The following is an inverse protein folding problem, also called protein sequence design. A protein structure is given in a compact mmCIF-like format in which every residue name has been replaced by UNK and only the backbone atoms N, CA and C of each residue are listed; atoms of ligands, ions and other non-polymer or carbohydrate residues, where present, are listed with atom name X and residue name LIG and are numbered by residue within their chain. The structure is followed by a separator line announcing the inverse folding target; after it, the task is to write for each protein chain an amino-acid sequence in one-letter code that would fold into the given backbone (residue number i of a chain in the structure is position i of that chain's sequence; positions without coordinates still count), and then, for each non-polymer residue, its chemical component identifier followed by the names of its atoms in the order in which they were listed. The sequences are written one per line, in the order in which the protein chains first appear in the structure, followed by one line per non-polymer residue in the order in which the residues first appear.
data_IF_080375082922
#
_entry.id   IF_080375082922
#
_cell.length_a   1.000
_cell.length_b   1.000
_cell.length_c   1.000
_cell.angle_alpha   90.00
_cell.angle_beta   90.00
_cell.angle_gamma   90.00
#
_symmetry.space_group_name_H-M   'P 1'
#
loop_
_entity.id
_entity.type
_entity.pdbx_description
1 polymer ?
#
# COMPACT_ATOMS: atom_id res chain seq x y z
N UNK A 1 -87.31 113.66 43.40
CA UNK A 1 -88.38 113.73 42.72
C UNK A 1 -88.47 112.30 42.01
N UNK A 2 -89.29 111.61 42.21
CA UNK A 2 -90.14 110.78 42.31
C UNK A 2 -90.37 109.57 41.66
N UNK A 3 -90.52 108.53 43.12
CA UNK A 3 -91.43 107.44 43.14
C UNK A 3 -91.60 106.64 41.62
N UNK A 4 -91.14 105.64 41.97
CA UNK A 4 -92.50 104.77 41.16
C UNK A 4 -91.78 102.99 42.14
N UNK A 5 -92.15 102.21 43.16
CA UNK A 5 -92.35 100.81 43.41
C UNK A 5 -92.78 100.10 42.31
N UNK A 6 -92.51 98.96 41.31
CA UNK A 6 -93.20 97.74 41.14
C UNK A 6 -92.73 96.68 41.42
N UNK A 7 -93.30 96.22 42.33
CA UNK A 7 -92.85 94.18 42.86
C UNK A 7 -93.15 93.27 41.68
N UNK A 8 -92.71 92.32 41.36
CA UNK A 8 -92.37 91.65 40.28
C UNK A 8 -92.91 90.07 41.21
N UNK A 9 -93.39 89.19 40.90
CA UNK A 9 -93.60 87.86 41.56
C UNK A 9 -92.82 87.17 41.02
N UNK A 10 -92.18 86.12 42.38
CA UNK A 10 -91.38 85.22 42.29
C UNK A 10 -91.90 83.90 41.67
N UNK A 11 -91.37 83.42 40.36
CA UNK A 11 -91.52 81.91 39.61
C UNK A 11 -90.62 81.11 39.98
N UNK A 12 -91.68 80.36 40.83
CA UNK A 12 -90.85 78.50 41.42
C UNK A 12 -91.55 77.93 40.41
N UNK A 13 -89.93 78.09 39.71
CA UNK A 13 -89.29 76.81 38.89
C UNK A 13 -89.57 75.50 39.88
N UNK A 14 -90.29 74.97 39.65
CA UNK A 14 -90.14 73.48 40.05
C UNK A 14 -89.52 72.71 38.65
N UNK A 15 -88.56 72.29 39.23
CA UNK A 15 -87.24 71.58 38.24
C UNK A 15 -87.43 69.52 38.70
N UNK A 16 -88.12 69.33 37.67
CA UNK A 16 -88.47 67.90 37.95
C UNK A 16 -87.48 66.99 38.50
N UNK A 17 -87.97 66.19 39.31
CA UNK A 17 -86.25 65.23 39.96
C UNK A 17 -86.13 63.96 38.82
N UNK A 18 -86.86 63.84 38.14
CA UNK A 18 -86.75 62.79 36.96
C UNK A 18 -85.73 62.85 35.79
N UNK A 19 -85.51 64.44 35.84
CA UNK A 19 -84.83 64.62 34.60
C UNK A 19 -83.03 64.97 35.21
N UNK A 20 -82.69 65.60 36.62
CA UNK A 20 -81.99 65.14 37.31
C UNK A 20 -80.90 64.00 37.52
N UNK A 21 -81.91 63.34 37.68
CA UNK A 21 -81.56 61.62 37.91
C UNK A 21 -81.17 60.55 36.46
N UNK A 22 -81.75 61.71 35.22
CA UNK A 22 -81.26 60.54 33.89
C UNK A 22 -79.98 61.48 33.74
N UNK A 23 -79.63 63.08 33.73
CA UNK A 23 -78.31 63.65 33.15
C UNK A 23 -77.08 62.95 33.99
N UNK A 24 -77.15 63.08 35.71
CA UNK A 24 -76.41 62.31 36.30
C UNK A 24 -76.13 60.53 36.35
N UNK A 25 -77.29 60.01 35.66
CA UNK A 25 -76.84 58.39 35.11
C UNK A 25 -76.18 58.60 33.95
N UNK A 26 -76.84 59.26 32.79
CA UNK A 26 -75.86 59.41 31.44
C UNK A 26 -74.45 60.16 31.66
N UNK A 27 -74.46 60.45 32.52
CA UNK A 27 -72.68 61.36 32.87
C UNK A 27 -72.03 60.19 33.47
N UNK A 28 -72.64 59.21 34.29
CA UNK A 28 -71.84 58.47 35.05
C UNK A 28 -71.64 57.41 34.08
N UNK A 29 -72.45 57.00 33.11
CA UNK A 29 -72.45 55.84 32.29
C UNK A 29 -71.21 56.46 31.30
N UNK A 30 -71.53 57.31 30.59
CA UNK A 30 -70.44 58.21 29.70
C UNK A 30 -68.97 58.35 30.22
N UNK A 31 -68.99 58.43 31.55
CA UNK A 31 -67.45 58.56 32.57
C UNK A 31 -66.95 56.93 32.17
N UNK A 32 -68.21 56.24 32.45
CA UNK A 32 -67.44 54.59 32.86
C UNK A 32 -67.01 53.76 31.41
N UNK A 33 -67.83 54.52 30.69
CA UNK A 33 -67.38 54.37 28.80
C UNK A 33 -66.29 54.70 28.41
N UNK A 34 -65.95 56.13 28.86
CA UNK A 34 -64.61 56.90 28.67
C UNK A 34 -63.26 56.25 29.33
N UNK A 35 -63.58 55.94 30.68
CA UNK A 35 -62.56 54.78 31.38
C UNK A 35 -62.40 54.00 31.03
N UNK A 36 -62.80 53.31 30.09
CA UNK A 36 -62.68 51.63 29.68
C UNK A 36 -62.00 51.85 28.42
N UNK A 37 -62.51 52.58 27.31
CA UNK A 37 -61.60 53.10 26.24
C UNK A 37 -60.26 53.75 26.76
N UNK A 38 -60.21 54.51 27.72
CA UNK A 38 -58.61 55.11 27.81
C UNK A 38 -57.74 53.52 28.09
N UNK A 39 -58.48 52.87 29.16
CA UNK A 39 -57.62 51.19 29.56
C UNK A 39 -57.65 50.86 28.10
N UNK A 40 -57.98 50.34 27.26
CA UNK A 40 -57.88 49.14 26.65
C UNK A 40 -57.19 50.21 25.34
N UNK A 41 -56.94 51.27 24.76
CA UNK A 41 -56.10 52.05 24.46
C UNK A 41 -54.77 51.81 24.99
N UNK A 42 -54.50 51.87 26.52
CA UNK A 42 -53.28 51.64 27.01
C UNK A 42 -52.48 50.29 27.07
N UNK A 43 -53.78 48.99 26.89
CA UNK A 43 -53.37 48.03 26.44
C UNK A 43 -53.16 47.87 24.97
N UNK A 44 -53.80 48.17 24.43
CA UNK A 44 -53.12 48.47 22.73
C UNK A 44 -51.67 48.91 22.72
N UNK A 45 -51.36 50.08 23.09
CA UNK A 45 -50.13 50.85 23.09
C UNK A 45 -48.99 50.02 24.03
N UNK A 46 -49.59 49.31 24.53
CA UNK A 46 -48.35 48.16 25.01
C UNK A 46 -47.60 47.42 24.40
N UNK A 47 -48.92 46.47 24.20
CA UNK A 47 -49.11 45.67 22.68
C UNK A 47 -48.62 46.11 21.93
N UNK A 48 -49.11 47.25 20.82
CA UNK A 48 -47.95 47.76 19.82
C UNK A 48 -46.34 47.79 20.01
N UNK A 49 -45.83 48.59 21.31
CA UNK A 49 -44.56 48.97 21.88
C UNK A 49 -43.82 47.46 21.86
N UNK A 50 -44.79 46.12 22.59
CA UNK A 50 -43.86 44.93 22.32
C UNK A 50 -43.85 44.40 21.08
N UNK A 51 -44.83 44.39 20.18
CA UNK A 51 -44.14 43.81 18.76
C UNK A 51 -43.40 45.02 18.09
N UNK A 52 -43.40 46.13 18.36
CA UNK A 52 -42.08 46.84 17.82
C UNK A 52 -40.44 46.33 18.25
N UNK A 53 -40.66 45.74 19.83
CA UNK A 53 -39.38 45.47 19.69
C UNK A 53 -39.23 44.11 19.23
N UNK A 54 -40.29 42.94 19.33
CA UNK A 54 -40.49 42.32 18.54
C UNK A 54 -40.00 41.78 17.06
N UNK A 55 -40.07 43.21 16.42
CA UNK A 55 -40.00 43.61 15.06
C UNK A 55 -38.03 43.41 15.46
N UNK A 56 -37.94 44.59 16.00
CA UNK A 56 -36.68 45.06 16.12
C UNK A 56 -35.42 43.93 16.26
N UNK A 57 -35.51 42.82 17.31
CA UNK A 57 -35.37 41.79 17.89
C UNK A 57 -35.20 40.72 16.38
N UNK A 58 -36.02 40.40 15.86
CA UNK A 58 -36.43 39.71 14.32
C UNK A 58 -35.35 40.13 13.58
N UNK A 59 -35.23 41.86 13.16
CA UNK A 59 -34.07 42.06 11.98
C UNK A 59 -33.00 42.17 12.69
N UNK A 60 -32.50 42.00 13.95
CA UNK A 60 -31.19 41.80 14.34
C UNK A 60 -30.71 40.23 14.20
N UNK A 61 -31.69 39.47 13.99
CA UNK A 61 -31.43 37.77 14.01
C UNK A 61 -31.51 37.67 12.43
N UNK A 62 -32.04 38.39 11.80
CA UNK A 62 -31.93 38.24 10.55
C UNK A 62 -30.79 38.84 9.64
N UNK A 63 -30.10 39.71 10.19
CA UNK A 63 -28.87 40.28 10.32
C UNK A 63 -27.76 39.37 10.12
N UNK A 64 -27.71 38.70 11.53
CA UNK A 64 -27.10 37.33 11.95
C UNK A 64 -27.07 36.17 10.97
N UNK A 65 -28.15 35.89 10.56
CA UNK A 65 -28.49 35.17 9.97
C UNK A 65 -27.79 35.10 8.21
N UNK A 66 -28.04 36.47 7.64
CA UNK A 66 -27.58 36.44 6.90
C UNK A 66 -26.39 36.57 6.38
N UNK A 67 -25.50 37.01 7.62
CA UNK A 67 -24.11 36.88 7.62
C UNK A 67 -23.26 35.31 8.02
N UNK A 68 -24.29 34.50 8.33
CA UNK A 68 -23.65 33.20 8.48
C UNK A 68 -24.21 32.73 7.49
N UNK A 69 -25.22 32.49 6.58
CA UNK A 69 -25.45 32.36 4.99
C UNK A 69 -24.49 32.72 4.23
N UNK A 70 -23.62 33.44 4.07
CA UNK A 70 -22.62 34.18 3.21
C UNK A 70 -21.62 33.29 3.62
N UNK A 71 -21.46 33.16 4.93
CA UNK A 71 -20.05 32.69 5.46
C UNK A 71 -20.08 31.28 5.13
N UNK A 72 -21.47 30.25 5.04
CA UNK A 72 -21.26 28.86 4.67
C UNK A 72 -21.46 29.09 3.10
N UNK A 73 -21.30 29.75 2.53
CA UNK A 73 -21.51 29.74 1.23
C UNK A 73 -19.77 29.85 0.76
N UNK A 74 -19.06 30.39 1.31
CA UNK A 74 -17.66 30.14 1.21
C UNK A 74 -17.42 28.87 1.43
N UNK A 75 -17.57 28.32 2.99
CA UNK A 75 -17.13 27.21 3.42
C UNK A 75 -17.45 25.86 1.69
N UNK A 76 -18.55 26.53 1.58
CA UNK A 76 -19.16 25.57 0.69
C UNK A 76 -18.55 25.21 -0.72
N UNK A 77 -18.15 26.52 -1.07
CA UNK A 77 -16.83 27.15 -2.43
C UNK A 77 -15.67 26.05 -2.05
N UNK A 78 -15.17 26.37 -0.85
CA UNK A 78 -13.83 25.47 -0.26
C UNK A 78 -14.05 24.43 -0.56
N UNK A 79 -15.45 23.70 0.33
CA UNK A 79 -15.53 22.02 0.05
C UNK A 79 -15.48 22.12 -1.46
N UNK A 80 -16.34 22.13 -2.35
CA UNK A 80 -16.34 21.95 -3.81
C UNK A 80 -14.86 21.68 -4.54
N UNK A 81 -13.98 23.07 -4.04
CA UNK A 81 -12.45 23.12 -4.57
C UNK A 81 -12.13 21.49 -3.96
N UNK A 82 -11.91 21.30 -2.61
CA UNK A 82 -11.40 20.25 -2.11
C UNK A 82 -11.83 18.93 -2.71
N UNK A 83 -13.08 18.88 -2.99
CA UNK A 83 -13.46 17.54 -3.73
C UNK A 83 -13.02 17.62 -5.45
N UNK A 84 -12.60 18.87 -5.45
CA UNK A 84 -12.02 18.61 -7.19
C UNK A 84 -10.58 17.65 -6.95
N UNK A 85 -9.74 18.69 -5.81
CA UNK A 85 -8.56 18.15 -5.81
C UNK A 85 -8.34 16.55 -4.95
N UNK A 86 -9.54 16.41 -4.24
CA UNK A 86 -9.60 14.76 -4.05
C UNK A 86 -10.16 13.81 -5.52
N UNK A 87 -10.54 14.59 -5.89
CA UNK A 87 -11.49 13.56 -6.90
C UNK A 87 -9.61 13.13 -8.29
N UNK A 88 -8.98 14.37 -7.92
CA UNK A 88 -7.84 13.94 -9.01
C UNK A 88 -6.61 13.33 -8.23
N UNK A 89 -6.62 13.46 -7.10
CA UNK A 89 -5.96 12.66 -5.93
C UNK A 89 -6.90 11.00 -6.53
N UNK A 90 -7.52 10.57 -6.49
CA UNK A 90 -8.24 9.40 -6.56
C UNK A 90 -7.83 8.82 -8.27
N UNK A 91 -8.23 9.79 -9.03
CA UNK A 91 -7.38 9.85 -10.52
C UNK A 91 -5.80 9.46 -10.30
N UNK A 92 -5.23 9.89 -9.77
CA UNK A 92 -3.43 9.78 -9.95
C UNK A 92 -3.41 8.27 -9.07
N UNK A 93 -4.18 8.36 -8.28
CA UNK A 93 -3.77 6.40 -7.65
C UNK A 93 -4.35 5.65 -8.25
N UNK A 94 -5.44 5.58 -9.29
CA UNK A 94 -5.70 4.76 -9.91
C UNK A 94 -4.59 4.78 -11.07
N UNK A 95 -4.08 5.81 -11.63
CA UNK A 95 -3.19 5.21 -12.12
C UNK A 95 -1.37 5.01 -11.82
N UNK A 96 -1.02 4.98 -10.60
CA UNK A 96 0.09 4.55 -9.57
C UNK A 96 -0.22 3.15 -9.80
N UNK A 97 -1.75 2.78 -9.21
CA UNK A 97 -1.68 0.91 -9.16
C UNK A 97 -1.70 0.63 -10.23
N UNK A 98 -1.85 1.17 -11.60
CA UNK A 98 -1.60 0.32 -12.99
C UNK A 98 -0.52 0.15 -13.35
N UNK A 99 0.62 1.28 -12.74
CA UNK A 99 1.55 1.24 -13.03
C UNK A 99 2.41 -0.13 -12.18
N UNK A 100 1.93 -0.21 -11.15
CA UNK A 100 2.53 -1.13 -9.70
C UNK A 100 2.27 -2.44 -10.43
N UNK A 101 1.01 -2.76 -11.09
CA UNK A 101 0.41 -3.66 -11.65
C UNK A 101 1.21 -4.60 -12.86
N UNK A 102 1.79 -3.26 -13.82
CA UNK A 102 2.41 -3.52 -14.55
C UNK A 102 3.76 -4.49 -14.15
N UNK A 103 4.15 -3.53 -13.38
CA UNK A 103 5.82 -3.85 -12.81
C UNK A 103 5.42 -5.50 -12.04
N UNK A 104 4.71 -5.53 -11.38
CA UNK A 104 3.95 -7.00 -10.80
C UNK A 104 4.18 -7.84 -11.94
N UNK A 105 3.57 -7.70 -12.73
CA UNK A 105 3.69 -8.90 -13.99
C UNK A 105 4.69 -9.17 -14.29
N UNK A 106 5.60 -8.54 -14.97
CA UNK A 106 7.28 -8.19 -15.37
C UNK A 106 7.88 -9.16 -14.50
N UNK A 107 7.83 -8.59 -12.72
CA UNK A 107 8.47 -9.44 -11.77
C UNK A 107 7.86 -10.83 -12.17
N UNK A 108 6.38 -11.39 -12.38
CA UNK A 108 5.99 -12.55 -12.33
C UNK A 108 7.39 -12.99 -13.57
N UNK A 109 6.98 -12.75 -14.49
CA UNK A 109 7.87 -13.28 -15.91
C UNK A 109 9.51 -13.50 -15.49
N UNK A 110 9.79 -12.62 -14.55
CA UNK A 110 11.35 -13.20 -14.06
C UNK A 110 11.53 -13.74 -13.38
N UNK A 111 10.53 -13.80 -12.35
CA UNK A 111 10.57 -15.34 -11.21
C UNK A 111 10.30 -16.93 -12.92
N UNK A 112 9.31 -16.06 -13.18
CA UNK A 112 9.51 -17.88 -14.06
C UNK A 112 10.74 -18.15 -15.11
N UNK A 113 11.11 -16.88 -15.59
CA UNK A 113 12.40 -16.95 -16.42
C UNK A 113 13.22 -17.98 -15.38
N UNK A 114 13.64 -17.43 -14.08
CA UNK A 114 14.39 -17.54 -13.22
C UNK A 114 14.68 -19.07 -12.56
N UNK A 115 12.95 -19.80 -12.50
CA UNK A 115 13.01 -21.16 -12.27
C UNK A 115 13.30 -21.94 -13.53
N UNK A 116 13.00 -21.21 -14.72
CA UNK A 116 13.60 -22.28 -15.82
C UNK A 116 14.52 -22.04 -15.76
N UNK A 117 15.53 -21.63 -15.85
CA UNK A 117 17.37 -21.23 -15.68
C UNK A 117 17.47 -21.92 -14.51
N UNK A 118 17.54 -22.06 -13.59
CA UNK A 118 17.28 -23.17 -12.52
C UNK A 118 16.94 -24.56 -13.41
N UNK A 119 16.17 -25.26 -13.43
CA UNK A 119 15.88 -26.16 -14.05
C UNK A 119 16.69 -26.37 -14.93
N UNK A 120 17.61 -26.17 -15.85
CA UNK A 120 18.13 -26.25 -16.93
C UNK A 120 19.80 -26.41 -16.12
N UNK A 121 19.74 -25.38 -15.58
CA UNK A 121 21.49 -25.67 -14.25
C UNK A 121 21.19 -27.07 -13.46
N UNK A 122 19.99 -26.95 -13.17
CA UNK A 122 19.79 -28.43 -12.39
C UNK A 122 20.24 -29.99 -13.22
N UNK A 123 19.64 -29.80 -14.40
CA UNK A 123 19.81 -30.86 -15.27
C UNK A 123 21.37 -30.79 -15.95
N UNK A 124 22.14 -29.77 -16.05
CA UNK A 124 23.41 -29.30 -16.34
C UNK A 124 24.14 -30.28 -15.31
N UNK A 125 24.05 -29.92 -14.02
CA UNK A 125 24.63 -30.62 -12.58
C UNK A 125 24.41 -32.28 -12.99
N UNK A 126 23.32 -32.73 -12.96
CA UNK A 126 23.26 -34.56 -13.73
C UNK A 126 24.00 -34.76 -14.61
N UNK A 127 24.35 -34.18 -15.47
CA UNK A 127 24.89 -34.67 -16.24
C UNK A 127 26.57 -34.30 -16.27
N UNK A 128 27.07 -33.28 -15.51
CA UNK A 128 28.19 -33.45 -14.84
C UNK A 128 28.53 -34.23 -13.41
N UNK A 129 27.37 -34.61 -12.66
CA UNK A 129 27.65 -35.87 -12.05
C UNK A 129 27.98 -37.42 -12.89
N UNK A 130 27.15 -37.17 -13.68
CA UNK A 130 27.43 -39.01 -14.91
C UNK A 130 28.59 -38.82 -14.98
N UNK A 131 29.25 -37.70 -15.77
CA UNK A 131 30.85 -37.55 -16.29
C UNK A 131 31.64 -37.61 -15.12
N UNK A 132 31.27 -36.79 -13.76
CA UNK A 132 32.43 -37.84 -12.60
C UNK A 132 32.67 -39.39 -12.73
N UNK A 133 30.95 -39.74 -12.39
CA UNK A 133 31.06 -40.91 -12.10
C UNK A 133 32.14 -42.23 -13.02
N UNK A 134 31.93 -41.37 -14.72
CA UNK A 134 32.41 -42.31 -15.42
C UNK A 134 33.82 -42.08 -15.58
N UNK A 135 34.39 -40.90 -15.04
CA UNK A 135 35.98 -41.17 -15.17
C UNK A 135 36.36 -41.65 -14.06
N UNK A 136 35.44 -41.53 -12.76
CA UNK A 136 36.41 -42.38 -11.66
C UNK A 136 36.19 -43.68 -11.88
N UNK A 137 35.47 -44.29 -12.74
CA UNK A 137 35.41 -45.61 -12.51
C UNK A 137 36.45 -45.83 -13.79
N UNK A 138 36.93 -44.88 -14.94
CA UNK A 138 37.77 -44.87 -15.63
C UNK A 138 39.49 -44.83 -14.82
N UNK A 139 39.29 -44.13 -13.76
CA UNK A 139 40.78 -43.92 -13.26
C UNK A 139 40.63 -45.19 -11.97
N UNK A 140 39.58 -45.90 -11.23
CA UNK A 140 39.67 -46.98 -10.92
C UNK A 140 40.75 -48.23 -11.83
N UNK A 141 39.89 -48.12 -13.20
CA UNK A 141 40.45 -49.24 -13.77
C UNK A 141 41.79 -49.58 -14.62
N UNK A 142 42.13 -47.69 -14.43
CA UNK A 142 43.79 -47.73 -14.78
C UNK A 142 44.60 -48.20 -13.48
N UNK A 143 44.08 -48.62 -12.25
CA UNK A 143 44.63 -48.82 -11.20
C UNK A 143 44.91 -49.89 -11.25
N UNK A 144 43.95 -50.69 -11.32
CA UNK A 144 43.66 -52.72 -12.23
C UNK A 144 45.02 -52.78 -12.79
N UNK A 145 44.75 -51.83 -14.05
CA UNK A 145 45.69 -52.31 -15.51
C UNK A 145 47.23 -52.03 -14.65
N UNK A 146 47.47 -50.99 -13.87
CA UNK A 146 49.07 -50.37 -13.84
C UNK A 146 49.12 -51.45 -12.39
N UNK A 147 48.63 -52.52 -11.57
CA UNK A 147 49.15 -53.15 -10.96
C UNK A 147 49.46 -55.05 -11.83
N UNK A 148 48.75 -54.97 -12.89
CA UNK A 148 48.96 -55.66 -13.90
C UNK A 148 50.18 -55.97 -14.39
N UNK A 149 50.58 -53.97 -14.87
CA UNK A 149 51.96 -54.41 -15.49
C UNK A 149 52.87 -54.24 -14.55
N UNK A 150 52.82 -53.79 -13.34
CA UNK A 150 53.60 -53.94 -12.14
C UNK A 150 54.14 -55.55 -12.16
N UNK A 151 53.03 -56.20 -11.61
CA UNK A 151 53.14 -57.65 -11.78
C UNK A 151 54.07 -58.67 -13.05
N UNK A 152 53.62 -58.22 -14.45
CA UNK A 152 54.83 -58.54 -15.50
C UNK A 152 55.77 -58.06 -15.32
N UNK A 153 55.92 -56.85 -14.93
CA UNK A 153 57.67 -55.98 -14.82
C UNK A 153 58.66 -56.66 -13.79
N UNK A 154 57.53 -57.16 -12.51
CA UNK A 154 58.86 -57.97 -11.59
C UNK A 154 58.74 -59.54 -12.48
N UNK A 155 57.76 -60.21 -13.31
CA UNK A 155 58.20 -61.07 -13.57
C UNK A 155 59.28 -61.20 -14.56
N UNK A 156 59.39 -60.10 -15.62
CA UNK A 156 60.55 -59.70 -16.33
C UNK A 156 61.85 -59.73 -15.20
N UNK A 157 61.46 -58.87 -14.22
CA UNK A 157 62.94 -58.68 -13.42
C UNK A 157 63.70 -60.08 -12.83
N UNK A 158 62.45 -61.16 -12.56
CA UNK A 158 62.87 -62.29 -12.14
C UNK A 158 63.17 -63.18 -13.46
N UNK A 159 63.03 -62.94 -14.56
CA UNK A 159 63.83 -63.31 -16.08
C UNK A 159 65.10 -63.07 -15.81
N UNK A 160 65.00 -62.14 -15.65
CA UNK A 160 66.73 -61.15 -16.20
C UNK A 160 67.69 -61.84 -14.82
N UNK A 161 67.08 -61.36 -13.82
CA UNK A 161 68.09 -62.07 -13.11
C UNK A 161 68.38 -63.78 -12.80
N UNK A 162 67.87 -64.09 -13.17
CA UNK A 162 67.55 -66.12 -13.56
C UNK A 162 68.74 -65.73 -14.77
N UNK A 163 68.45 -65.45 -15.89
CA UNK A 163 69.35 -65.49 -17.17
C UNK A 163 70.78 -64.64 -16.83
N UNK A 164 70.69 -64.19 -15.92
CA UNK A 164 72.33 -63.68 -15.37
C UNK A 164 72.82 -64.58 -14.57
N UNK A 165 72.43 -65.18 -13.50
CA UNK A 165 72.89 -66.08 -13.05
C UNK A 165 73.14 -67.30 -14.03
N UNK A 166 72.56 -67.51 -14.61
CA UNK A 166 72.69 -68.90 -15.52
C UNK A 166 73.35 -69.05 -16.54
N UNK A 167 73.72 -67.47 -16.93
CA UNK A 167 75.23 -66.86 -17.99
C UNK A 167 76.15 -67.08 -16.99
N UNK A 168 76.09 -66.48 -15.93
CA UNK A 168 77.42 -66.63 -14.86
C UNK A 168 78.23 -67.72 -14.45
N UNK A 169 77.14 -68.97 -14.38
CA UNK A 169 77.58 -70.60 -14.67
C UNK A 169 78.12 -71.19 -15.77
N UNK A 170 77.25 -70.47 -16.81
CA UNK A 170 77.67 -71.58 -18.19
C UNK A 170 79.21 -70.47 -18.33
N UNK A 171 79.43 -69.40 -18.11
CA UNK A 171 81.05 -68.68 -18.05
C UNK A 171 81.93 -69.12 -17.37
N UNK A 172 81.44 -69.37 -15.91
CA UNK A 172 82.24 -70.52 -15.41
C UNK A 172 82.74 -71.63 -15.90
N UNK A 173 81.83 -72.64 -16.45
CA UNK A 173 81.81 -73.82 -16.81
C UNK A 173 83.19 -73.82 -18.27
N UNK A 174 82.69 -72.87 -19.02
CA UNK A 174 83.69 -72.62 -20.13
C UNK A 174 85.22 -72.59 -19.70
N UNK A 175 85.06 -71.31 -18.68
CA UNK A 175 86.44 -71.38 -18.36
C UNK A 175 86.65 -72.73 -17.86
N UNK A 176 86.19 -73.03 -17.10
CA UNK A 176 86.94 -74.58 -16.88
C UNK A 176 87.12 -75.24 -17.47
N UNK A 177 86.73 -75.24 -18.96
CA UNK A 177 86.78 -76.31 -20.26
C UNK A 177 88.05 -76.17 -20.94
N UNK A 178 88.84 -74.59 -20.43
CA UNK A 178 90.18 -74.49 -20.68
C UNK A 178 89.73 -73.99 -22.51
N UNK A 179 90.63 -74.26 -23.58
CA UNK A 179 90.91 -74.42 -24.93
C UNK A 179 89.41 -73.85 -25.52
N UNK A 180 88.87 -75.38 -25.34
CA UNK A 180 87.50 -75.88 -25.82
C UNK A 180 86.61 -75.04 -25.27
N UNK A 181 87.17 -74.54 -24.30
CA UNK A 181 85.60 -73.09 -24.01
C UNK A 181 85.57 -72.08 -24.41
N UNK A 182 86.16 -71.51 -24.78
CA UNK A 182 86.86 -69.98 -25.39
C UNK A 182 85.37 -69.20 -26.27
N UNK A 183 84.90 -69.97 -26.82
CA UNK A 183 83.59 -69.41 -28.14
C UNK A 183 82.19 -69.27 -27.32
N UNK A 184 81.92 -70.76 -25.75
CA UNK A 184 80.89 -70.57 -25.00
C UNK A 184 80.92 -69.50 -24.10
N UNK A 185 82.31 -69.50 -23.76
CA UNK A 185 82.43 -68.35 -22.56
C UNK A 185 82.33 -66.94 -23.07
N UNK A 186 82.34 -66.58 -24.87
CA UNK A 186 82.04 -65.49 -25.29
C UNK A 186 80.51 -64.87 -25.20
N UNK A 187 79.85 -66.02 -25.36
CA UNK A 187 78.27 -66.48 -26.34
C UNK A 187 77.99 -66.09 -24.16
N UNK A 188 78.07 -66.74 -22.91
CA UNK A 188 78.02 -66.43 -21.73
C UNK A 188 77.79 -64.82 -21.36
N UNK A 189 79.67 -64.77 -21.72
CA UNK A 189 79.41 -63.08 -21.22
C UNK A 189 78.46 -62.39 -21.59
N UNK A 190 78.25 -62.76 -23.34
CA UNK A 190 76.75 -61.53 -24.14
C UNK A 190 75.89 -61.51 -23.27
N UNK A 191 75.48 -63.15 -23.21
CA UNK A 191 73.92 -63.25 -22.65
C UNK A 191 74.00 -62.74 -21.14
N UNK A 192 74.76 -62.55 -20.25
CA UNK A 192 75.20 -62.09 -18.96
C UNK A 192 74.79 -60.23 -19.10
N UNK A 193 75.44 -59.97 -20.48
CA UNK A 193 74.94 -58.36 -20.58
C UNK A 193 73.93 -58.11 -21.18
N UNK A 194 73.20 -58.47 -21.73
CA UNK A 194 71.62 -58.80 -21.98
C UNK A 194 70.83 -59.05 -21.29
N UNK A 195 70.94 -59.92 -20.20
CA UNK A 195 70.16 -59.86 -18.55
C UNK A 195 70.75 -58.96 -17.74
N UNK A 196 71.76 -58.21 -17.83
CA UNK A 196 72.16 -57.00 -17.16
C UNK A 196 71.16 -55.78 -17.84
N UNK A 197 71.22 -55.38 -18.77
CA UNK A 197 70.58 -54.54 -19.42
C UNK A 197 69.34 -54.60 -19.54
N UNK A 198 68.64 -55.74 -19.51
CA UNK A 198 67.23 -56.19 -19.02
C UNK A 198 66.80 -55.81 -18.10
N UNK A 199 67.40 -56.34 -16.88
CA UNK A 199 67.69 -55.25 -15.32
C UNK A 199 67.34 -54.13 -15.45
N UNK A 200 68.31 -53.17 -15.79
CA UNK A 200 68.57 -52.18 -15.72
C UNK A 200 67.25 -51.81 -16.65
N UNK A 201 66.87 -51.95 -17.66
CA UNK A 201 65.56 -51.47 -18.47
C UNK A 201 64.38 -51.39 -18.00
N UNK A 202 64.00 -52.91 -16.94
CA UNK A 202 62.97 -53.20 -15.67
C UNK A 202 63.27 -51.65 -14.91
N UNK A 203 64.14 -51.75 -14.47
CA UNK A 203 64.09 -51.01 -13.31
C UNK A 203 63.43 -49.27 -13.66
N UNK A 204 63.83 -48.77 -14.98
CA UNK A 204 63.61 -47.26 -14.93
C UNK A 204 62.38 -48.15 -15.74
N UNK A 205 61.49 -49.02 -16.08
CA UNK A 205 59.95 -49.25 -16.08
C UNK A 205 59.26 -49.21 -14.98
N UNK A 206 59.63 -49.43 -14.03
CA UNK A 206 59.09 -49.61 -12.76
C UNK A 206 59.27 -48.45 -11.50
N UNK A 207 60.20 -47.19 -12.23
CA UNK A 207 60.15 -45.59 -11.76
C UNK A 207 58.92 -45.37 -12.53
N UNK A 208 58.71 -45.36 -13.80
CA UNK A 208 57.83 -44.85 -14.51
C UNK A 208 56.66 -45.21 -13.90
N UNK A 209 56.22 -45.98 -14.01
CA UNK A 209 55.11 -47.04 -13.47
C UNK A 209 54.33 -46.22 -11.88
N UNK A 210 55.85 -46.06 -10.92
CA UNK A 210 55.56 -45.55 -9.83
C UNK A 210 55.03 -43.83 -9.86
N UNK A 211 55.74 -43.29 -10.74
CA UNK A 211 55.25 -41.85 -10.94
C UNK A 211 53.77 -41.82 -11.47
N UNK A 212 53.42 -43.02 -12.80
CA UNK A 212 51.90 -43.03 -12.65
C UNK A 212 51.14 -43.54 -11.81
N UNK A 213 51.31 -43.92 -10.98
CA UNK A 213 50.85 -44.20 -9.77
C UNK A 213 50.38 -43.58 -9.33
N UNK A 214 51.43 -42.44 -8.76
CA UNK A 214 51.36 -41.06 -8.24
C UNK A 214 50.06 -40.02 -9.24
N UNK A 215 50.47 -40.68 -10.17
CA UNK A 215 49.30 -39.67 -10.93
C UNK A 215 48.04 -39.88 -10.98
N UNK A 216 47.69 -41.12 -10.43
CA UNK A 216 45.82 -41.97 -11.16
C UNK A 216 45.67 -41.13 -9.84
N UNK A 217 46.48 -41.52 -8.64
CA UNK A 217 46.19 -41.00 -7.07
C UNK A 217 45.73 -39.50 -6.85
N UNK A 218 46.21 -38.96 -7.53
CA UNK A 218 45.91 -37.04 -7.85
C UNK A 218 44.72 -37.00 -8.51
N UNK A 219 44.41 -37.52 -9.76
CA UNK A 219 43.61 -37.89 -10.44
C UNK A 219 41.94 -38.26 -9.56
N UNK A 220 42.28 -39.51 -8.96
CA UNK A 220 41.15 -39.51 -8.20
C UNK A 220 40.84 -39.07 -7.29
N UNK A 221 42.00 -38.41 -6.44
CA UNK A 221 41.83 -37.49 -5.32
C UNK A 221 40.77 -36.08 -5.89
N UNK A 222 41.33 -35.68 -7.33
CA UNK A 222 41.00 -34.64 -8.05
C UNK A 222 39.11 -34.92 -8.04
N UNK A 223 38.99 -36.33 -8.89
CA UNK A 223 37.51 -36.42 -9.05
C UNK A 223 36.96 -36.74 -7.58
N UNK A 224 36.96 -37.15 -6.26
CA UNK A 224 36.69 -36.71 -5.41
C UNK A 224 36.09 -35.29 -4.74
N UNK A 225 37.01 -35.04 -4.99
CA UNK A 225 36.64 -33.55 -4.93
C UNK A 225 35.95 -32.68 -5.65
N UNK A 226 35.91 -33.16 -7.02
CA UNK A 226 34.87 -32.71 -7.88
C UNK A 226 33.29 -33.28 -7.51
N UNK A 227 32.62 -34.32 -7.07
CA UNK A 227 31.95 -34.99 -7.10
C UNK A 227 31.39 -34.30 -5.37
N UNK A 228 32.39 -33.94 -4.79
CA UNK A 228 31.75 -33.20 -3.45
C UNK A 228 31.53 -32.28 -3.54
N UNK A 229 32.02 -31.04 -4.60
CA UNK A 229 31.82 -29.79 -5.43
C UNK A 229 30.06 -29.60 -5.59
N UNK A 230 30.38 -31.10 -6.71
CA UNK A 230 28.32 -30.68 -7.53
C UNK A 230 27.58 -31.30 -6.43
N UNK A 231 27.73 -32.35 -5.20
CA UNK A 231 26.76 -32.60 -4.12
C UNK A 231 26.43 -31.12 -3.87
N UNK A 232 27.42 -30.09 -3.29
CA UNK A 232 27.27 -28.75 -2.61
C UNK A 232 26.51 -27.76 -3.50
N UNK A 233 26.70 -28.21 -4.58
CA UNK A 233 25.92 -27.40 -6.09
C UNK A 233 24.71 -27.48 -5.94
N UNK A 234 23.79 -28.60 -5.81
CA UNK A 234 22.55 -29.47 -5.43
C UNK A 234 22.12 -28.87 -4.58
N UNK A 235 22.66 -28.53 -3.69
CA UNK A 235 22.28 -28.32 -2.06
C UNK A 235 21.70 -26.72 -2.63
N UNK A 236 22.80 -25.89 -3.07
CA UNK A 236 22.55 -24.57 -3.46
C UNK A 236 21.18 -24.33 -4.26
N UNK A 237 21.44 -25.21 -5.11
CA UNK A 237 20.10 -24.89 -6.26
C UNK A 237 19.03 -25.12 -5.93
N UNK A 238 18.42 -26.12 -5.20
CA UNK A 238 17.58 -26.33 -4.15
C UNK A 238 17.26 -25.31 -3.41
N UNK A 239 17.92 -24.42 -2.48
CA UNK A 239 17.90 -23.59 -1.57
C UNK A 239 17.16 -22.02 -2.97
N UNK A 240 17.95 -21.69 -3.70
CA UNK A 240 17.94 -20.83 -4.88
C UNK A 240 16.31 -21.49 -5.40
N UNK A 241 15.73 -22.88 -5.88
CA UNK A 241 14.18 -22.54 -6.40
C UNK A 241 13.38 -22.62 -5.21
N UNK A 242 13.91 -22.73 -3.86
CA UNK A 242 12.81 -22.66 -2.85
C UNK A 242 12.60 -20.90 -2.98
N UNK A 243 13.52 -20.42 -2.62
CA UNK A 243 13.67 -19.07 -2.67
C UNK A 243 12.74 -18.12 -3.80
N UNK A 244 12.84 -18.74 -5.05
CA UNK A 244 12.08 -18.01 -6.53
C UNK A 244 10.53 -18.74 -6.11
N UNK A 245 10.64 -19.28 -5.58
CA UNK A 245 9.11 -20.06 -5.48
C UNK A 245 8.05 -19.04 -4.17
N UNK A 246 9.40 -18.58 -3.53
CA UNK A 246 8.43 -18.25 -2.43
C UNK A 246 8.45 -16.61 -2.95
N UNK A 247 9.52 -16.23 -4.06
CA UNK A 247 9.09 -14.63 -4.59
C UNK A 247 8.00 -15.05 -5.38
N UNK A 248 7.49 -15.63 -6.34
CA UNK A 248 6.30 -16.44 -6.93
C UNK A 248 5.37 -16.11 -5.71
N UNK A 249 4.93 -16.51 -4.66
CA UNK A 249 4.31 -16.64 -3.77
C UNK A 249 3.90 -15.11 -3.34
N UNK A 250 4.82 -14.34 -3.27
CA UNK A 250 4.78 -13.18 -2.88
C UNK A 250 4.20 -12.08 -3.75
N UNK A 251 4.50 -12.61 -4.96
CA UNK A 251 3.87 -11.85 -6.48
C UNK A 251 2.12 -12.20 -6.61
N UNK A 252 2.15 -13.10 -6.07
CA UNK A 252 0.79 -13.84 -6.16
C UNK A 252 -0.57 -12.64 -5.34
N UNK A 253 0.47 -12.93 -3.81
CA UNK A 253 -0.25 -11.56 -2.80
C UNK A 253 -0.33 -10.71 -3.38
N UNK A 254 0.85 -10.19 -3.70
CA UNK A 254 0.85 -8.80 -4.23
C UNK A 254 -0.43 -8.60 -5.20
N UNK A 255 -0.76 -9.43 -6.03
CA UNK A 255 -1.56 -9.19 -6.94
C UNK A 255 -2.99 -9.13 -6.54
N UNK A 256 -3.07 -9.76 -5.42
CA UNK A 256 -4.16 -9.70 -4.62
C UNK A 256 -4.74 -8.69 -3.85
N UNK A 257 -3.48 -8.13 -3.58
CA UNK A 257 -3.65 -6.89 -2.70
C UNK A 257 -3.79 -5.49 -3.67
N UNK A 258 -2.77 -5.55 -4.93
CA UNK A 258 -3.65 -4.75 -5.78
C UNK A 258 -5.01 -4.90 -6.10
N UNK A 259 -5.90 -5.67 -6.32
CA UNK A 259 -7.23 -5.94 -6.79
C UNK A 259 -8.30 -5.70 -5.68
N UNK A 260 -7.54 -5.89 -4.80
CA UNK A 260 -8.26 -4.94 -3.40
C UNK A 260 -7.98 -3.11 -3.68
N UNK A 261 -7.24 -2.75 -3.91
CA UNK A 261 -6.85 -1.20 -3.66
C UNK A 261 -7.67 -0.76 -4.89
N UNK A 262 -7.76 -1.52 -6.43
CA UNK A 262 -8.34 -1.68 -7.27
C UNK A 262 -9.79 -0.95 -7.05
N UNK A 263 -10.58 -2.14 -6.42
CA UNK A 263 -11.83 -2.02 -5.72
C UNK A 263 -11.82 -0.91 -4.50
N UNK A 264 -11.66 -0.37 -3.98
CA UNK A 264 -10.94 0.74 -2.62
C UNK A 264 -11.20 1.83 -3.72
N UNK A 265 -10.30 2.07 -4.31
CA UNK A 265 -10.16 3.32 -5.35
C UNK A 265 -11.70 3.53 -5.69
N UNK A 266 -12.32 2.40 -6.59
CA UNK A 266 -13.80 2.70 -7.20
C UNK A 266 -14.69 3.00 -6.14
N UNK A 267 -14.64 2.44 -4.84
CA UNK A 267 -15.52 3.02 -3.95
C UNK A 267 -15.37 4.58 -3.40
N UNK A 268 -13.74 4.63 -3.35
CA UNK A 268 -13.86 5.87 -3.06
C UNK A 268 -14.65 7.01 -3.70
N UNK A 269 -14.68 6.41 -5.24
CA UNK A 269 -14.83 7.75 -6.78
C UNK A 269 -16.56 7.56 -6.59
N UNK A 270 -17.37 6.25 -5.75
CA UNK A 270 -18.48 6.29 -5.48
C UNK A 270 -18.88 7.58 -4.47
N UNK A 271 -18.17 7.00 -3.43
CA UNK A 271 -18.47 8.14 -1.95
C UNK A 271 -18.15 9.60 -2.46
N UNK A 272 -17.30 9.98 -3.39
CA UNK A 272 -16.83 11.61 -3.37
C UNK A 272 -17.78 12.03 -4.48
N UNK A 273 -18.53 11.12 -5.36
CA UNK A 273 -20.16 11.51 -6.14
C UNK A 273 -20.48 12.11 -5.39
N UNK A 274 -21.38 11.16 -4.39
CA UNK A 274 -22.22 11.09 -3.33
C UNK A 274 -22.12 12.44 -2.60
N UNK A 275 -20.66 12.82 -1.86
CA UNK A 275 -20.63 14.08 -1.47
C UNK A 275 -20.76 15.56 -2.27
N UNK A 276 -20.53 14.98 -3.21
CA UNK A 276 -20.43 16.14 -4.61
C UNK A 276 -21.67 16.49 -4.36
N UNK A 277 -22.83 15.44 -4.56
CA UNK A 277 -23.96 15.84 -5.11
C UNK A 277 -24.83 16.33 -3.30
N UNK A 278 -24.18 15.93 -2.58
CA UNK A 278 -24.86 16.34 -1.01
C UNK A 278 -24.20 17.85 -0.76
N UNK A 279 -22.88 18.71 -1.71
CA UNK A 279 -22.64 19.83 -1.77
C UNK A 279 -23.47 20.61 -2.57
N UNK A 280 -23.89 19.92 -3.40
CA UNK A 280 -24.98 20.67 -4.13
C UNK A 280 -26.00 21.20 -4.00
N UNK A 281 -26.38 20.14 -3.14
CA UNK A 281 -27.94 20.39 -2.24
C UNK A 281 -27.95 21.42 -0.98
N UNK A 282 -26.63 21.37 -0.57
CA UNK A 282 -26.15 22.48 0.45
C UNK A 282 -26.44 23.80 -0.23
N UNK A 283 -25.75 23.63 -1.37
CA UNK A 283 -25.21 24.93 -2.49
C UNK A 283 -26.53 25.22 -2.55
N UNK A 284 -27.66 24.81 -3.02
CA UNK A 284 -29.09 25.37 -3.28
C UNK A 284 -30.06 25.90 -2.32
N UNK A 285 -29.67 25.05 -0.82
CA UNK A 285 -30.53 25.20 -0.08
C UNK A 285 -29.76 27.02 0.68
N UNK A 286 -28.55 27.18 0.53
CA UNK A 286 -27.97 28.69 0.64
C UNK A 286 -28.80 29.65 0.08
N UNK A 287 -28.59 29.09 -1.09
CA UNK A 287 -29.50 29.96 -2.09
C UNK A 287 -31.07 30.47 -2.14
N UNK A 288 -31.72 29.51 -1.09
CA UNK A 288 -32.55 29.16 -0.66
C UNK A 288 -33.07 30.09 0.91
N UNK A 289 -31.96 30.07 1.69
CA UNK A 289 -31.91 30.79 2.62
C UNK A 289 -31.65 32.50 2.59
N UNK A 290 -31.12 32.49 1.55
CA UNK A 290 -30.92 34.10 0.80
C UNK A 290 -32.27 34.62 0.71
N UNK A 291 -32.43 34.06 -0.30
CA UNK A 291 -34.35 34.70 -0.70
C UNK A 291 -35.22 34.65 0.79
N UNK A 292 -35.34 33.59 1.15
CA UNK A 292 -36.21 33.67 2.22
C UNK A 292 -36.12 34.93 3.77
N UNK A 293 -34.66 35.25 3.48
CA UNK A 293 -33.68 35.71 5.02
C UNK A 293 -34.60 37.26 3.99
N UNK A 294 -34.35 37.57 3.06
CA UNK A 294 -34.69 38.85 2.31
C UNK A 294 -36.13 38.97 2.24
N UNK A 295 -37.35 38.35 2.25
CA UNK A 295 -38.54 38.24 2.14
C UNK A 295 -39.01 38.21 3.75
N UNK A 296 -38.31 37.87 4.88
CA UNK A 296 -38.46 37.85 5.84
C UNK A 296 -38.16 39.55 6.22
N UNK A 297 -37.34 40.03 5.74
CA UNK A 297 -36.89 41.61 5.74
C UNK A 297 -37.65 42.33 5.60
N UNK A 298 -38.52 42.21 3.74
CA UNK A 298 -39.32 43.17 3.98
C UNK A 298 -40.51 42.74 4.24
N UNK A 299 -40.63 41.69 4.84
CA UNK A 299 -41.78 42.14 5.49
C UNK A 299 -41.94 42.09 7.14
N UNK A 300 -41.19 42.36 7.72
CA UNK A 300 -40.32 43.33 8.73
C UNK A 300 -40.73 44.22 8.84
N UNK A 301 -40.17 45.15 7.66
CA UNK A 301 -40.52 46.77 7.24
C UNK A 301 -41.95 46.78 7.01
N UNK A 302 -42.11 46.34 6.46
CA UNK A 302 -44.29 46.75 6.37
C UNK A 302 -44.64 46.33 7.77
N UNK A 303 -44.27 45.39 8.53
CA UNK A 303 -44.53 45.65 9.98
C UNK A 303 -44.03 46.40 11.10
N UNK A 304 -42.90 47.01 10.54
CA UNK A 304 -42.47 48.31 11.65
C UNK A 304 -43.30 49.45 11.05
N UNK A 305 -43.71 49.76 9.76
CA UNK A 305 -44.62 50.48 9.19
C UNK A 305 -46.17 50.87 10.00
N UNK A 306 -46.72 49.41 9.81
CA UNK A 306 -48.31 49.07 9.84
C UNK A 306 -48.21 49.95 11.35
N UNK A 307 -46.92 49.28 12.34
CA UNK A 307 -46.71 49.32 14.06
C UNK A 307 -46.75 51.35 14.05
N UNK A 308 -45.78 51.66 13.20
CA UNK A 308 -46.07 53.36 13.27
C UNK A 308 -47.56 53.67 13.10
N UNK A 309 -48.26 53.31 12.00
CA UNK A 309 -49.50 53.64 11.35
C UNK A 309 -50.76 53.54 12.73
N UNK A 310 -50.49 52.50 13.67
CA UNK A 310 -50.88 52.00 14.93
C UNK A 310 -51.11 53.44 15.80
N UNK A 311 -49.98 53.21 16.02
CA UNK A 311 -48.96 54.20 17.42
C UNK A 311 -49.65 55.45 17.14
N UNK A 312 -49.68 55.85 15.70
CA UNK A 312 -50.38 57.18 15.31
C UNK A 312 -52.05 57.25 15.60
N UNK A 313 -52.71 56.34 15.19
CA UNK A 313 -53.90 56.06 15.35
C UNK A 313 -54.51 56.11 17.02
N UNK A 314 -53.60 55.35 17.63
CA UNK A 314 -53.85 55.23 19.16
C UNK A 314 -53.44 56.78 19.62
N UNK A 315 -52.29 57.81 19.60
CA UNK A 315 -52.26 58.87 19.51
C UNK A 315 -53.20 59.93 19.29
N UNK A 316 -53.58 59.79 18.03
CA UNK A 316 -55.20 60.77 17.84
C UNK A 316 -56.06 60.30 18.46
N UNK A 317 -56.81 59.05 18.94
CA UNK A 317 -58.02 58.83 19.60
C UNK A 317 -57.79 59.62 21.19
N UNK A 318 -56.32 59.49 21.92
CA UNK A 318 -56.00 59.60 23.03
C UNK A 318 -56.23 61.06 23.16
N UNK A 319 -56.03 61.82 21.71
CA UNK A 319 -55.99 63.13 21.56
C UNK A 319 -57.51 63.68 21.91
N UNK A 320 -57.90 62.90 21.16
CA UNK A 320 -60.19 63.03 21.02
C UNK A 320 -60.92 62.85 22.12
N UNK A 321 -60.09 61.93 23.37
CA UNK A 321 -61.04 61.50 24.47
C UNK A 321 -60.75 62.33 25.43
#
# INVERSE_FOLDING_TARGET
MGLFKKTSVAETQTTNPVEATRETKDTNKNSGISNKIISDIQSISAASNEISNNARDINSSLSTLSNATVSQGHEINSASNLLKDFNSSIENIAISINEVHTKVLDTDKLANTGLKTIDELDTSLNDLEKAFSVSSNTVDALVDKLESVNSITDSISQIASQTNLLSLNAAIEAARAGEAGKGFSVVAGEVRKLAENSKQAVQSITSILEEIKHDILNASSAMKNGNSAVEIQHKTITVTKDSFTNIKSSIDASTADINECIESVVSASVSTREVVSSVEKVNSLIQENTALTEEIASTMDLQVSSINSLNHSISSIERSL
#
